data_IF_682621329724
#
_entry.id   IF_682621329724
#
_cell.length_a   1.000
_cell.length_b   1.000
_cell.length_c   1.000
_cell.angle_alpha   90.00
_cell.angle_beta   90.00
_cell.angle_gamma   90.00
#
_symmetry.space_group_name_H-M   'P 1'
#
loop_
_entity.id
_entity.type
_entity.pdbx_description
1 polymer ?
#
# COMPACT_ATOMS: atom_id res chain seq x y z
N UNK A 1 -7.11 3.70 10.35
CA UNK A 1 -7.37 5.04 10.27
C UNK A 1 -6.99 5.60 8.87
N UNK A 2 -7.50 6.16 7.73
CA UNK A 2 -7.26 6.75 6.64
C UNK A 2 -7.40 8.07 6.52
N UNK A 3 -6.49 8.70 5.91
CA UNK A 3 -6.28 10.15 6.11
C UNK A 3 -6.89 10.77 4.94
N UNK A 4 -8.06 11.69 5.98
CA UNK A 4 -8.58 12.90 4.36
C UNK A 4 -7.85 13.37 4.06
N UNK A 5 -8.83 13.76 2.78
CA UNK A 5 -8.12 14.74 1.96
C UNK A 5 -8.54 16.06 2.07
N UNK A 6 -8.87 16.86 3.27
CA UNK A 6 -8.86 17.87 3.74
C UNK A 6 -8.60 17.79 5.07
N UNK A 7 -7.69 18.56 5.64
CA UNK A 7 -7.19 18.80 6.68
C UNK A 7 -8.10 19.30 7.90
N UNK A 8 -7.76 18.46 8.79
CA UNK A 8 -8.94 18.71 9.75
C UNK A 8 -10.57 18.49 9.75
N UNK A 9 -10.61 18.11 8.38
CA UNK A 9 -11.93 17.23 8.23
C UNK A 9 -12.12 15.88 8.01
N UNK A 10 -12.23 15.48 9.87
CA UNK A 10 -12.53 13.70 9.55
C UNK A 10 -13.50 13.33 8.44
N UNK A 11 -14.24 13.96 8.14
CA UNK A 11 -15.51 13.61 6.91
C UNK A 11 -15.04 13.63 5.62
N UNK A 12 -14.09 14.39 5.49
CA UNK A 12 -13.55 14.33 3.73
C UNK A 12 -13.24 13.30 3.46
N UNK A 13 -14.02 12.77 1.94
CA UNK A 13 -13.49 11.78 1.22
C UNK A 13 -11.91 11.48 1.14
N UNK A 14 -11.81 10.72 0.69
CA UNK A 14 -10.24 9.98 1.33
C UNK A 14 -10.08 9.56 -0.68
N UNK A 15 -8.80 9.84 -1.35
CA UNK A 15 -8.54 10.21 -2.61
C UNK A 15 -8.94 8.23 -2.71
N UNK A 16 -8.73 7.44 -2.37
CA UNK A 16 -8.98 6.04 -2.07
C UNK A 16 -10.59 5.98 -3.00
N UNK A 17 -11.39 6.84 -2.14
CA UNK A 17 -13.03 6.42 -2.53
C UNK A 17 -13.34 7.47 -3.73
N UNK A 18 -12.42 8.58 -3.71
CA UNK A 18 -12.50 9.55 -5.40
C UNK A 18 -12.15 8.19 -6.46
N UNK A 19 -10.92 7.84 -6.39
CA UNK A 19 -10.64 7.20 -7.46
C UNK A 19 -11.70 5.40 -7.66
N UNK A 20 -12.06 4.88 -6.32
CA UNK A 20 -13.32 3.98 -6.89
C UNK A 20 -14.85 4.57 -7.32
N UNK A 21 -15.01 5.85 -7.10
CA UNK A 21 -16.38 6.61 -7.46
C UNK A 21 -15.91 6.50 -8.97
N UNK A 22 -14.95 7.39 -9.29
CA UNK A 22 -14.21 7.10 -10.78
C UNK A 22 -14.49 5.76 -11.69
N UNK A 23 -13.93 5.15 -10.85
CA UNK A 23 -13.70 3.32 -11.63
C UNK A 23 -15.38 2.84 -11.65
N UNK A 24 -16.39 3.09 -10.61
CA UNK A 24 -17.88 2.97 -11.06
C UNK A 24 -18.28 3.38 -12.27
N UNK A 25 -18.39 4.57 -12.14
CA UNK A 25 -18.33 6.19 -13.28
C UNK A 25 -18.40 5.99 -14.62
N UNK A 26 -16.69 5.22 -15.01
CA UNK A 26 -15.97 4.88 -15.95
C UNK A 26 -16.56 3.46 -16.36
N UNK A 27 -17.56 2.52 -15.89
CA UNK A 27 -17.72 1.41 -16.21
C UNK A 27 -16.51 0.01 -16.16
N UNK A 28 -15.42 0.31 -15.28
CA UNK A 28 -14.03 -0.43 -14.86
C UNK A 28 -12.94 -0.03 -15.84
N UNK A 29 -13.46 0.60 -16.71
CA UNK A 29 -12.22 1.56 -17.98
C UNK A 29 -11.03 2.04 -17.12
N UNK A 30 -9.87 1.47 -16.67
CA UNK A 30 -8.69 2.12 -16.08
C UNK A 30 -8.10 2.96 -16.84
N UNK A 31 -8.38 2.91 -17.73
CA UNK A 31 -7.13 3.43 -18.88
C UNK A 31 -8.16 5.24 -18.88
N UNK A 32 -9.79 5.23 -18.09
CA UNK A 32 -10.67 6.69 -17.96
C UNK A 32 -10.42 7.02 -16.69
N UNK A 33 -9.95 6.33 -16.03
CA UNK A 33 -10.06 6.25 -14.23
C UNK A 33 -9.23 7.64 -13.91
N UNK A 34 -9.71 8.87 -12.98
CA UNK A 34 -9.26 9.96 -12.14
C UNK A 34 -8.44 9.63 -11.47
N UNK A 35 -7.33 9.73 -11.52
CA UNK A 35 -6.26 9.54 -10.81
C UNK A 35 -5.91 10.57 -10.39
N UNK A 36 -5.83 11.76 -10.53
CA UNK A 36 -5.62 13.81 -10.04
C UNK A 36 -5.34 13.22 -8.52
N UNK A 37 -6.50 13.07 -7.34
CA UNK A 37 -6.05 13.06 -6.35
C UNK A 37 -5.14 12.31 -6.01
N UNK A 38 -4.08 10.97 -6.80
CA UNK A 38 -2.83 10.46 -6.41
C UNK A 38 -1.72 11.63 -5.98
N UNK A 39 -1.60 12.23 -7.26
CA UNK A 39 -0.84 13.58 -7.63
C UNK A 39 -0.76 14.32 -6.57
N UNK A 40 -1.97 14.48 -5.43
CA UNK A 40 -1.95 15.30 -4.26
C UNK A 40 -1.19 14.78 -3.42
N UNK A 41 -1.70 13.25 -3.45
CA UNK A 41 -0.66 12.24 -1.91
C UNK A 41 0.30 12.29 -1.75
N UNK A 42 1.04 12.36 -0.45
CA UNK A 42 2.33 12.61 -0.11
C UNK A 42 3.03 11.01 -1.57
N UNK A 43 4.54 11.18 -1.06
CA UNK A 43 5.14 10.13 -2.40
C UNK A 43 4.91 9.10 -0.90
N UNK A 44 4.48 7.70 -1.56
CA UNK A 44 4.34 6.37 -0.96
C UNK A 44 5.81 6.20 -0.58
N UNK A 45 6.35 6.31 0.99
CA UNK A 45 8.15 6.21 1.62
C UNK A 45 7.38 4.49 2.04
N UNK A 46 7.55 3.67 1.68
CA UNK A 46 7.39 1.96 2.89
C UNK A 46 9.11 1.49 3.46
N UNK A 47 9.69 2.64 3.09
CA UNK A 47 11.39 1.96 3.85
C UNK A 47 11.03 1.63 4.91
N UNK A 48 11.34 0.42 5.01
CA UNK A 48 11.34 -0.66 6.02
C UNK A 48 12.42 -0.96 7.10
N UNK A 49 12.88 -1.06 8.07
CA UNK A 49 14.17 -1.50 8.11
C UNK A 49 13.91 -3.27 8.03
N UNK A 50 15.32 -3.78 7.28
CA UNK A 50 15.98 -5.12 6.84
C UNK A 50 15.19 -5.92 7.48
N UNK A 51 15.36 -5.87 9.31
CA UNK A 51 15.13 -6.66 9.97
C UNK A 51 13.28 -7.32 10.07
N UNK A 52 12.82 -6.05 9.71
CA UNK A 52 11.10 -6.00 9.41
C UNK A 52 10.78 -6.97 8.52
N UNK A 53 11.53 -6.35 7.32
CA UNK A 53 11.23 -6.51 5.78
C UNK A 53 11.55 -8.39 5.89
N UNK A 54 12.67 -8.82 6.78
CA UNK A 54 13.07 -10.18 6.53
C UNK A 54 12.09 -11.09 7.42
N UNK A 55 11.78 -10.54 8.62
CA UNK A 55 10.97 -11.39 9.63
C UNK A 55 9.67 -11.84 9.37
N UNK A 56 8.73 -10.23 8.68
CA UNK A 56 7.89 -10.76 8.43
C UNK A 56 7.18 -10.53 6.61
N UNK A 57 7.73 -10.39 6.00
CA UNK A 57 7.45 -10.31 4.32
C UNK A 57 8.49 -11.46 3.98
N UNK A 58 9.50 -11.69 4.39
CA UNK A 58 10.67 -12.70 3.98
C UNK A 58 11.13 -11.70 2.46
N UNK A 59 11.68 -10.75 1.86
CA UNK A 59 11.87 -10.17 0.70
C UNK A 59 12.66 -9.40 1.09
N UNK A 60 13.44 -8.65 0.11
CA UNK A 60 14.29 -7.24 0.01
C UNK A 60 13.64 -5.91 0.09
N UNK A 61 12.53 -6.18 -0.62
CA UNK A 61 11.62 -5.01 -1.44
C UNK A 61 9.93 -5.11 -1.23
N UNK A 62 9.57 -4.48 0.11
CA UNK A 62 8.31 -4.13 0.77
C UNK A 62 7.11 -4.26 -0.20
N UNK A 63 7.06 -3.84 -1.49
CA UNK A 63 6.06 -3.83 -2.29
C UNK A 63 6.04 -4.63 -3.76
N UNK A 64 7.14 -5.05 -3.87
CA UNK A 64 7.47 -6.15 -5.06
C UNK A 64 6.38 -7.44 -4.99
N UNK A 65 5.99 -7.95 -3.83
CA UNK A 65 5.69 -9.03 -3.74
C UNK A 65 6.87 -10.29 -3.69
N UNK A 66 7.56 -10.17 -3.73
CA UNK A 66 8.95 -11.22 -4.72
C UNK A 66 9.48 -11.96 -3.01
N UNK A 67 8.73 -13.07 -2.72
CA UNK A 67 9.60 -13.75 -2.10
C UNK A 67 10.82 -14.45 -1.82
N UNK A 68 11.48 -13.66 -1.10
CA UNK A 68 12.81 -14.63 -1.00
C UNK A 68 13.01 -15.49 0.53
N UNK A 69 12.67 -16.94 0.11
CA UNK A 69 12.64 -17.88 1.45
C UNK A 69 14.56 -17.88 2.11
N UNK A 70 15.54 -17.27 1.42
CA UNK A 70 16.73 -17.14 2.28
C UNK A 70 17.08 -16.19 3.23
N UNK A 71 15.90 -15.02 3.43
CA UNK A 71 16.11 -14.26 4.06
C UNK A 71 15.24 -14.88 5.26
N UNK A 72 14.31 -15.48 5.06
CA UNK A 72 13.44 -16.54 6.44
C UNK A 72 14.45 -16.95 7.11
N UNK A 73 14.64 -16.86 8.39
CA UNK A 73 15.42 -17.74 9.38
C UNK A 73 14.32 -18.71 9.66
N UNK A 74 14.74 -20.18 9.08
CA UNK A 74 14.09 -21.34 9.33
C UNK A 74 14.07 -21.80 10.84
N UNK A 75 15.51 -21.03 11.87
CA UNK A 75 15.42 -21.55 13.49
C UNK A 75 14.53 -21.28 14.08
N UNK A 76 12.89 -20.66 14.02
CA UNK A 76 12.16 -20.60 14.38
C UNK A 76 11.11 -21.61 14.34
N UNK A 77 11.16 -22.29 13.37
CA UNK A 77 9.78 -23.44 13.09
C UNK A 77 10.44 -24.70 13.91
N UNK A 78 11.94 -24.83 13.81
CA UNK A 78 11.96 -26.54 14.48
C UNK A 78 12.00 -26.26 15.90
N UNK A 79 11.10 -24.99 16.58
CA UNK A 79 11.24 -25.15 18.25
C UNK A 79 10.13 -25.08 18.94
N UNK A 80 8.81 -26.14 18.39
CA UNK A 80 8.34 -26.61 19.24
C UNK A 80 7.49 -27.78 18.83
#
# INVERSE_FOLDING_TARGET
MTTPMVADNPWSETCGMKVLASYVRVGGDLERLDKSCVAEMPAFNLTTPDYYLYSYFGTDVADDGVFNSTLVSYTWVAGY
#
